data_IF_892271521660
#
_entry.id   IF_892271521660
#
_cell.length_a   1.000
_cell.length_b   1.000
_cell.length_c   1.000
_cell.angle_alpha   90.00
_cell.angle_beta   90.00
_cell.angle_gamma   90.00
#
_symmetry.space_group_name_H-M   'P 1'
#
loop_
_entity.id
_entity.type
_entity.pdbx_description
1 polymer ?
#
# COMPACT_ATOMS: atom_id res chain seq x y z
N UNK A 1 -5.86 9.34 -16.69
CA UNK A 1 -6.48 7.76 -17.21
C UNK A 1 -6.77 6.81 -15.53
N UNK A 2 -7.97 6.92 -15.89
CA UNK A 2 -8.41 5.57 -14.39
C UNK A 2 -8.03 4.48 -14.81
N UNK A 3 -7.03 3.63 -13.88
CA UNK A 3 -7.24 2.03 -14.04
C UNK A 3 -8.24 1.19 -12.88
N UNK A 4 -8.43 0.58 -13.57
CA UNK A 4 -9.66 -0.66 -13.11
C UNK A 4 -8.67 -1.63 -12.37
N UNK A 5 -9.04 -2.29 -11.34
CA UNK A 5 -8.34 -3.28 -10.84
C UNK A 5 -9.52 -4.42 -9.82
N UNK A 6 -9.37 -5.48 -10.29
CA UNK A 6 -10.50 -6.74 -9.66
C UNK A 6 -9.52 -6.44 -8.01
N UNK A 7 -10.08 -6.92 -6.91
CA UNK A 7 -9.45 -7.39 -5.86
C UNK A 7 -8.37 -8.38 -5.97
N UNK A 8 -8.30 -9.36 -6.57
CA UNK A 8 -6.99 -10.35 -6.47
C UNK A 8 -5.79 -9.61 -7.17
N UNK A 9 -5.67 -8.49 -8.53
CA UNK A 9 -4.81 -7.72 -8.76
C UNK A 9 -4.14 -6.59 -7.58
N UNK A 10 -5.40 -6.16 -7.11
CA UNK A 10 -5.37 -4.87 -5.99
C UNK A 10 -4.01 -5.83 -4.86
N UNK A 11 -4.58 -7.65 -4.63
CA UNK A 11 -3.74 -7.78 -3.19
C UNK A 11 -2.27 -7.71 -3.77
N UNK A 12 -2.58 -8.56 -5.13
CA UNK A 12 -0.64 -8.64 -6.12
C UNK A 12 -0.14 -7.40 -5.96
N UNK A 13 -0.45 -6.55 -6.59
CA UNK A 13 -0.10 -4.91 -6.21
C UNK A 13 0.47 -4.49 -5.23
N UNK A 14 -0.58 -4.76 -4.14
CA UNK A 14 -0.15 -4.26 -2.61
C UNK A 14 1.37 -5.42 -2.13
N UNK A 15 1.19 -6.79 -2.36
CA UNK A 15 2.42 -7.88 -2.17
C UNK A 15 3.53 -7.52 -3.24
N UNK A 16 3.70 -6.71 -4.04
CA UNK A 16 4.74 -6.06 -5.27
C UNK A 16 5.35 -4.39 -4.72
N UNK A 17 4.60 -4.11 -3.34
CA UNK A 17 5.04 -2.70 -2.89
C UNK A 17 5.54 -2.72 -1.66
N UNK A 18 5.40 -3.64 -0.98
CA UNK A 18 5.63 -4.67 -0.03
C UNK A 18 7.42 -4.92 -0.08
N UNK A 19 6.97 -5.92 -1.19
CA UNK A 19 8.27 -6.60 -2.06
C UNK A 19 9.64 -5.30 -1.94
N UNK A 20 9.01 -4.56 -2.40
CA UNK A 20 9.83 -3.18 -3.40
C UNK A 20 10.52 -2.55 -2.07
N UNK A 21 9.29 -1.96 -1.20
CA UNK A 21 9.64 -1.27 -0.03
C UNK A 21 10.95 -2.10 0.63
N UNK A 22 10.97 -3.38 0.27
CA UNK A 22 11.60 -4.19 1.45
C UNK A 22 11.63 -4.17 3.15
N UNK A 23 10.49 -3.65 3.41
CA UNK A 23 10.13 -3.53 4.79
C UNK A 23 8.64 -4.20 4.63
N UNK A 24 8.85 -4.22 6.11
CA UNK A 24 6.90 -4.64 6.06
C UNK A 24 6.04 -3.64 6.38
N UNK A 25 4.87 -3.84 5.90
CA UNK A 25 3.78 -3.21 6.18
C UNK A 25 3.89 -2.61 7.55
N UNK A 26 4.16 -3.24 8.78
CA UNK A 26 4.00 -2.55 10.11
C UNK A 26 5.66 -1.38 9.94
N UNK A 27 6.70 -1.77 9.63
CA UNK A 27 7.96 -0.85 9.38
C UNK A 27 7.68 0.22 9.11
N UNK A 28 6.69 0.28 7.62
CA UNK A 28 6.80 1.38 7.05
C UNK A 28 5.76 2.16 7.70
N UNK A 29 4.67 1.92 8.08
CA UNK A 29 3.97 2.27 9.41
C UNK A 29 4.36 3.19 10.07
N UNK A 30 5.22 2.42 11.31
CA UNK A 30 6.02 2.86 12.34
C UNK A 30 7.19 4.17 11.86
N UNK A 31 7.92 3.75 10.58
CA UNK A 31 8.75 5.02 9.96
C UNK A 31 7.97 6.18 9.73
N UNK A 32 6.57 5.30 9.14
CA UNK A 32 6.23 6.90 8.46
C UNK A 32 5.43 7.73 9.43
N UNK A 33 5.11 7.93 10.70
CA UNK A 33 4.72 8.24 12.19
C UNK A 33 6.03 9.12 12.56
N UNK A 34 7.02 8.15 12.71
CA UNK A 34 8.39 8.76 13.11
C UNK A 34 9.21 9.69 11.84
N UNK A 35 8.99 10.12 10.91
CA UNK A 35 8.74 10.81 9.64
C UNK A 35 9.81 10.77 9.09
N UNK A 36 10.32 9.25 9.59
CA UNK A 36 11.87 8.67 8.87
C UNK A 36 11.79 8.30 6.96
N UNK A 37 10.97 8.37 6.71
CA UNK A 37 10.67 8.04 5.21
C UNK A 37 10.88 8.90 4.52
N UNK A 38 11.83 8.57 3.18
CA UNK A 38 11.98 9.62 2.51
C UNK A 38 10.83 9.70 1.22
N UNK A 39 10.82 10.69 0.07
CA UNK A 39 9.34 10.89 -0.44
C UNK A 39 9.45 9.66 -1.37
N UNK A 40 9.91 9.17 -2.02
CA UNK A 40 9.61 7.92 -2.18
C UNK A 40 8.78 6.86 -1.51
N UNK A 41 9.44 6.21 -0.11
CA UNK A 41 9.03 5.55 0.78
C UNK A 41 7.35 6.27 1.09
N UNK A 42 7.41 7.16 1.39
CA UNK A 42 5.61 7.99 1.23
C UNK A 42 4.80 7.99 0.99
N UNK A 43 5.35 7.78 -0.94
CA UNK A 43 4.42 7.31 -1.70
C UNK A 43 4.25 6.05 -1.99
N UNK A 44 4.90 5.06 -1.55
CA UNK A 44 4.73 3.41 -0.97
C UNK A 44 3.45 3.45 -0.13
N UNK A 45 3.99 4.01 0.59
CA UNK A 45 2.85 4.07 2.31
C UNK A 45 1.40 4.82 1.39
N UNK A 46 1.68 5.49 0.70
CA UNK A 46 0.11 6.39 0.60
C UNK A 46 -0.67 5.15 -0.72
N UNK A 47 0.18 4.76 -1.42
CA UNK A 47 -0.59 3.55 -2.31
C UNK A 47 -0.85 2.22 -1.65
N UNK A 48 -0.02 1.67 -0.65
CA UNK A 48 -0.50 1.09 0.32
C UNK A 48 -1.44 0.99 0.66
N UNK A 49 -2.20 2.41 1.42
CA UNK A 49 -3.14 2.88 2.11
C UNK A 49 -4.83 2.77 1.34
N UNK A 50 -4.50 3.53 0.00
CA UNK A 50 -5.05 3.46 -0.92
C UNK A 50 -5.76 1.77 -1.15
N UNK A 51 -4.86 1.41 -1.66
CA UNK A 51 -5.61 -0.30 -1.91
C UNK A 51 -5.81 -1.45 -0.76
N UNK A 52 -5.61 -0.72 0.54
CA UNK A 52 -5.72 -1.32 1.16
C UNK A 52 -7.02 -1.23 1.41
N UNK A 53 -7.38 0.23 1.22
CA UNK A 53 -8.80 0.90 1.80
C UNK A 53 -9.71 0.58 0.50
N UNK A 54 -9.28 0.38 -0.88
CA UNK A 54 -10.23 0.04 -1.98
C UNK A 54 -10.72 -1.68 -1.99
N UNK A 55 -9.82 -2.15 -1.25
CA UNK A 55 -9.74 -4.12 -1.09
C UNK A 55 -10.79 -4.04 0.06
N UNK A 56 -10.66 -3.22 1.49
CA UNK A 56 -11.32 -3.42 2.66
C UNK A 56 -13.03 -3.16 2.03
N UNK A 57 -12.99 -2.30 0.91
CA UNK A 57 -14.59 -1.56 0.63
C UNK A 57 -14.81 -2.81 -0.12
N UNK A 58 -14.34 -3.43 -1.11
CA UNK A 58 -14.75 -4.29 -1.65
C UNK A 58 -15.08 -5.70 -1.59
N UNK A 59 -14.77 -5.92 -0.19
CA UNK A 59 -14.86 -7.08 0.52
C UNK A 59 -15.77 -6.98 1.70
N UNK A 60 -16.33 -6.13 2.46
CA UNK A 60 -17.20 -6.14 3.00
C UNK A 60 -18.27 -6.27 2.69
N UNK A 61 -19.13 -7.33 2.77
CA UNK A 61 -20.42 -7.75 2.34
C UNK A 61 -21.71 -6.79 3.80
#
# INVERSE_FOLDING_TARGET
>A
MVRTLTVDEAREELASLLKNAGMSREELEERGEQWELDASQRGVLADIRSLEFLIGRATRR
#
